data_IF_410386909836
#
_entry.id   IF_410386909836
#
_cell.length_a   1.000
_cell.length_b   1.000
_cell.length_c   1.000
_cell.angle_alpha   90.00
_cell.angle_beta   90.00
_cell.angle_gamma   90.00
#
_symmetry.space_group_name_H-M   'P 1'
#
loop_
_entity.id
_entity.type
_entity.pdbx_description
1 polymer ?
#
# COMPACT_ATOMS: atom_id res chain seq x y z
N UNK A 1 46.57 -9.55 27.67
CA UNK A 1 46.40 -10.36 28.43
C UNK A 1 45.41 -11.41 27.72
N UNK A 2 45.66 -12.62 27.75
CA UNK A 2 45.16 -13.38 27.15
C UNK A 2 43.78 -14.20 28.01
N UNK A 3 42.68 -14.19 27.55
CA UNK A 3 41.79 -15.16 28.86
C UNK A 3 41.78 -16.41 28.89
N UNK A 4 41.62 -16.62 29.64
CA UNK A 4 42.07 -18.36 30.44
C UNK A 4 40.52 -19.05 30.42
N UNK A 5 40.02 -18.67 29.82
CA UNK A 5 38.18 -19.39 29.60
C UNK A 5 38.58 -20.43 28.56
N UNK A 6 39.50 -19.97 27.68
CA UNK A 6 39.08 -20.94 26.35
C UNK A 6 39.96 -22.11 26.61
N UNK A 7 40.58 -23.02 27.61
CA UNK A 7 41.28 -23.89 27.63
C UNK A 7 40.26 -25.31 28.48
N UNK A 8 38.96 -24.52 29.54
CA UNK A 8 37.87 -25.29 30.02
C UNK A 8 37.05 -26.24 29.17
N UNK A 9 36.76 -25.88 28.14
CA UNK A 9 35.45 -26.26 27.24
C UNK A 9 36.06 -27.29 26.52
N UNK A 10 37.07 -27.49 26.26
CA UNK A 10 37.63 -29.01 25.48
C UNK A 10 37.60 -30.36 25.89
N UNK A 11 37.31 -30.40 27.80
CA UNK A 11 37.85 -31.50 28.37
C UNK A 11 36.46 -32.17 28.47
N UNK A 12 35.16 -31.99 28.64
CA UNK A 12 33.74 -32.27 28.40
C UNK A 12 33.29 -32.98 27.02
N UNK A 13 33.83 -32.94 26.19
CA UNK A 13 33.50 -33.53 25.40
C UNK A 13 34.49 -34.31 24.91
N UNK A 14 34.13 -35.79 25.45
CA UNK A 14 34.89 -37.13 24.89
C UNK A 14 34.76 -37.37 23.32
N UNK A 15 35.94 -37.90 22.62
CA UNK A 15 36.24 -38.46 21.82
C UNK A 15 34.46 -38.91 20.36
N UNK A 16 35.45 -38.44 19.69
CA UNK A 16 34.96 -38.93 18.07
C UNK A 16 33.83 -38.18 17.50
N UNK A 17 34.14 -38.17 16.10
CA UNK A 17 33.49 -38.36 14.92
C UNK A 17 33.10 -37.13 14.71
N UNK A 18 33.80 -36.68 13.24
CA UNK A 18 33.59 -35.96 11.88
C UNK A 18 31.96 -34.85 12.40
N UNK A 19 32.45 -33.60 12.93
CA UNK A 19 31.18 -32.70 12.98
C UNK A 19 31.15 -32.23 11.37
N UNK A 20 30.62 -32.63 10.80
CA UNK A 20 30.13 -31.75 9.43
C UNK A 20 29.77 -30.61 9.52
N UNK A 21 30.53 -29.67 9.94
CA UNK A 21 30.01 -28.09 9.69
C UNK A 21 29.42 -27.02 8.92
N UNK A 22 28.56 -28.15 8.40
CA UNK A 22 27.66 -27.66 7.30
C UNK A 22 26.57 -27.23 7.99
N UNK A 23 25.60 -27.37 8.90
CA UNK A 23 24.89 -26.94 9.54
C UNK A 23 24.90 -25.24 10.49
N UNK A 24 25.78 -24.76 9.74
CA UNK A 24 26.28 -23.46 10.60
C UNK A 24 26.54 -22.88 9.29
N UNK A 25 26.18 -22.71 8.34
CA UNK A 25 25.57 -21.97 7.17
C UNK A 25 24.57 -21.35 7.23
N UNK A 26 24.62 -20.41 8.27
CA UNK A 26 22.94 -19.18 8.07
C UNK A 26 23.18 -18.91 6.62
N UNK A 27 21.59 -18.86 6.19
CA UNK A 27 21.16 -18.54 4.96
C UNK A 27 21.49 -17.11 4.67
N UNK A 28 22.14 -17.12 3.75
CA UNK A 28 22.87 -15.35 3.22
C UNK A 28 21.72 -14.69 3.23
N UNK A 29 21.33 -13.89 4.04
CA UNK A 29 20.13 -12.40 4.71
C UNK A 29 19.85 -12.01 3.11
N UNK A 30 18.53 -12.84 2.22
CA UNK A 30 18.10 -12.23 1.00
C UNK A 30 17.70 -10.85 1.11
N UNK A 31 18.39 -9.98 0.46
CA UNK A 31 18.15 -8.71 0.33
C UNK A 31 16.60 -7.94 0.19
N UNK A 32 15.86 -7.35 0.79
CA UNK A 32 14.74 -7.30 0.28
C UNK A 32 14.19 -6.80 -0.92
N UNK A 33 13.72 -7.20 -1.81
CA UNK A 33 13.54 -6.07 -2.82
C UNK A 33 12.37 -5.21 -2.41
N UNK A 34 12.98 -3.80 -3.27
CA UNK A 34 12.54 -3.14 -3.32
C UNK A 34 10.89 -3.02 -3.85
N UNK A 35 9.93 -2.25 -3.34
CA UNK A 35 8.78 -2.65 -3.91
C UNK A 35 8.32 -1.45 -5.60
N UNK A 36 7.87 -2.15 -6.24
CA UNK A 36 7.45 -1.79 -7.33
C UNK A 36 6.44 -0.66 -7.21
N UNK A 37 6.53 0.24 -8.14
CA UNK A 37 5.29 1.60 -7.94
C UNK A 37 4.19 1.05 -8.15
N UNK A 38 3.87 0.07 -9.21
CA UNK A 38 2.25 -1.23 -9.50
C UNK A 38 2.25 -1.64 -7.73
N UNK A 39 2.84 -2.14 -7.62
CA UNK A 39 2.66 -2.92 -5.89
C UNK A 39 2.34 -1.89 -4.80
N UNK A 40 3.12 -0.56 -4.83
CA UNK A 40 2.83 0.76 -4.41
C UNK A 40 1.66 1.23 -4.36
N UNK A 41 1.17 1.09 -5.40
CA UNK A 41 0.07 1.59 -5.96
C UNK A 41 -1.26 1.05 -5.23
N UNK A 42 -1.41 -0.11 -5.43
CA UNK A 42 -2.00 -1.48 -5.16
C UNK A 42 -2.02 -0.86 -3.33
N UNK A 43 -0.66 -1.06 -2.43
CA UNK A 43 -0.73 -1.29 -1.10
C UNK A 43 -1.64 0.10 -0.45
N UNK A 44 -1.65 1.48 -1.46
CA UNK A 44 -1.68 2.59 -1.15
C UNK A 44 -4.08 2.61 -1.28
N UNK A 45 -4.18 2.24 -2.56
CA UNK A 45 -5.67 1.70 -2.96
C UNK A 45 -5.81 0.96 -1.78
N UNK A 46 -5.72 -0.18 -1.38
CA UNK A 46 -5.91 -0.64 -0.36
C UNK A 46 -6.67 -0.13 0.98
N UNK A 47 -5.80 1.05 1.47
CA UNK A 47 -6.04 1.78 2.27
C UNK A 47 -6.90 3.01 1.83
N UNK A 48 -6.65 3.53 0.72
CA UNK A 48 -8.17 4.32 0.54
C UNK A 48 -9.43 3.38 0.11
N UNK A 49 -9.51 2.40 -0.02
CA UNK A 49 -10.68 1.68 -0.47
C UNK A 49 -11.57 1.38 1.32
N UNK A 50 -10.83 1.68 2.49
CA UNK A 50 -11.38 1.86 3.76
C UNK A 50 -11.58 2.94 4.39
N UNK A 51 -11.58 4.32 3.05
CA UNK A 51 -11.38 5.90 4.02
C UNK A 51 -13.01 6.17 3.77
N UNK A 52 -13.44 5.16 2.78
CA UNK A 52 -15.42 5.68 2.89
C UNK A 52 -16.33 4.50 3.18
N UNK A 53 -15.91 4.27 4.69
CA UNK A 53 -16.96 3.49 5.82
C UNK A 53 -16.98 1.66 4.79
N UNK A 54 -18.02 1.02 5.79
CA UNK A 54 -17.80 -0.35 5.31
C UNK A 54 -18.30 -0.82 4.05
N UNK A 55 -17.21 -1.75 3.13
CA UNK A 55 -17.54 -2.18 1.86
C UNK A 55 -19.12 -3.19 2.35
N UNK A 56 -20.05 -3.40 1.14
CA UNK A 56 -20.81 -4.30 1.17
C UNK A 56 -20.40 -5.42 0.79
N UNK A 57 -21.05 -6.90 0.56
CA UNK A 57 -20.59 -7.98 0.32
C UNK A 57 -20.64 -8.17 -1.30
N UNK A 58 -19.39 -8.66 -2.16
CA UNK A 58 -19.37 -8.71 -3.36
C UNK A 58 -19.33 -6.86 -3.72
N UNK A 59 -18.73 -5.84 -3.03
CA UNK A 59 -18.36 -5.28 -3.89
C UNK A 59 -16.76 -4.66 -3.11
N UNK A 60 -16.13 -4.25 -4.54
CA UNK A 60 -14.56 -3.81 -4.57
C UNK A 60 -14.49 -2.24 -4.74
N UNK A 61 -13.72 -1.93 -4.07
CA UNK A 61 -13.72 -0.32 -4.11
C UNK A 61 -12.20 -0.03 -3.95
N UNK A 62 -11.64 1.01 -4.99
CA UNK A 62 -10.21 1.44 -4.94
C UNK A 62 -10.31 2.73 -5.21
N UNK A 63 -9.67 3.36 -4.11
CA UNK A 63 -9.26 5.36 -4.25
C UNK A 63 -7.39 5.11 -4.04
N UNK A 64 -6.96 5.65 -5.02
CA UNK A 64 -5.83 5.90 -5.02
C UNK A 64 -5.72 7.21 -6.31
N UNK A 65 -4.09 7.85 -5.93
CA UNK A 65 -3.44 8.55 -6.43
C UNK A 65 -2.63 7.79 -7.45
N UNK A 66 -3.12 8.05 -9.23
CA UNK A 66 -2.36 7.17 -10.05
C UNK A 66 -1.01 7.97 -10.78
N UNK A 67 -1.04 9.39 -10.24
CA UNK A 67 0.25 10.27 -10.79
C UNK A 67 -0.14 11.60 -9.65
N UNK A 68 0.68 12.81 -10.09
CA UNK A 68 0.59 14.09 -9.54
C UNK A 68 -0.58 14.90 -8.91
N UNK A 69 -1.72 14.41 -10.33
CA UNK A 69 -2.60 15.33 -10.59
C UNK A 69 -3.77 14.25 -10.61
N UNK A 70 -3.64 13.41 -10.74
CA UNK A 70 -5.14 12.06 -11.42
C UNK A 70 -5.01 11.23 -9.90
N UNK A 71 -6.44 11.15 -9.54
CA UNK A 71 -7.06 10.02 -8.57
C UNK A 71 -7.85 9.48 -9.26
N UNK A 72 -7.84 7.88 -8.63
CA UNK A 72 -8.58 7.24 -10.00
C UNK A 72 -9.65 6.52 -8.63
N UNK A 73 -11.09 6.48 -9.35
CA UNK A 73 -12.15 5.80 -8.25
C UNK A 73 -12.28 4.62 -8.92
N UNK A 74 -11.88 3.68 -8.49
CA UNK A 74 -12.83 1.95 -9.30
C UNK A 74 -13.61 1.07 -8.32
N UNK A 75 -15.25 1.22 -8.51
CA UNK A 75 -16.02 0.26 -8.29
C UNK A 75 -16.36 -1.10 -8.71
N UNK A 76 -16.13 -2.25 -8.67
CA UNK A 76 -16.80 -3.24 -8.87
C UNK A 76 -17.64 -3.82 -7.60
N UNK A 77 -18.82 -4.42 -8.42
CA UNK A 77 -20.04 -4.88 -7.33
C UNK A 77 -20.53 -5.94 -8.26
N UNK A 78 -21.71 -6.79 -7.50
CA UNK A 78 -22.45 -7.85 -8.29
C UNK A 78 -24.10 -6.68 -8.40
N UNK A 79 -24.53 -7.09 -9.45
CA UNK A 79 -26.11 -6.30 -9.30
C UNK A 79 -27.41 -7.72 -9.15
N UNK A 80 -28.25 -6.97 -9.36
CA UNK A 80 -29.31 -8.11 -8.07
C UNK A 80 -29.57 -9.39 -9.72
N UNK A 81 -28.96 -9.52 -10.53
CA UNK A 81 -28.64 -9.85 -11.52
C UNK A 81 -28.10 -10.80 -11.62
N UNK A 82 -26.61 -10.93 -10.94
CA UNK A 82 -25.56 -11.74 -10.13
C UNK A 82 -24.35 -11.55 -11.58
N UNK A 83 -24.56 -10.30 -11.90
CA UNK A 83 -23.82 -10.09 -13.37
C UNK A 83 -22.63 -8.91 -12.59
N UNK A 84 -21.40 -9.10 -12.93
CA UNK A 84 -20.33 -8.07 -12.63
C UNK A 84 -20.17 -6.57 -13.26
N UNK A 85 -20.82 -5.72 -12.67
CA UNK A 85 -20.69 -4.37 -12.99
C UNK A 85 -19.44 -3.62 -12.24
N UNK A 86 -18.94 -2.54 -13.36
CA UNK A 86 -17.41 -2.02 -13.07
C UNK A 86 -17.84 -0.32 -13.05
N UNK A 87 -17.40 0.42 -12.66
CA UNK A 87 -17.41 2.15 -12.80
C UNK A 87 -16.00 2.28 -12.25
N UNK A 88 -15.42 3.21 -13.27
CA UNK A 88 -14.07 3.42 -13.38
C UNK A 88 -14.25 5.31 -13.20
N UNK A 89 -14.24 6.50 -12.29
CA UNK A 89 -14.26 7.74 -12.26
C UNK A 89 -12.29 7.95 -11.80
N UNK A 90 -12.17 9.16 -13.02
CA UNK A 90 -11.14 9.82 -12.86
C UNK A 90 -11.38 11.22 -12.91
N UNK A 91 -10.46 11.59 -11.56
CA UNK A 91 -10.61 13.23 -10.95
C UNK A 91 -8.93 13.78 -11.55
N UNK A 92 -9.12 14.54 -12.66
CA UNK A 92 -7.82 15.28 -13.00
C UNK A 92 -7.90 16.46 -12.14
N UNK A 93 -6.78 17.15 -11.24
CA UNK A 93 -6.93 18.19 -10.87
C UNK A 93 -5.91 19.26 -12.37
N UNK A 94 -6.51 20.12 -12.63
CA UNK A 94 -6.42 21.12 -13.21
C UNK A 94 -6.36 22.54 -12.65
N UNK A 95 -6.01 23.67 -13.75
CA UNK A 95 -5.63 24.74 -13.22
C UNK A 95 -7.27 25.42 -13.20
N UNK A 96 -7.90 25.17 -14.09
CA UNK A 96 -9.26 25.69 -13.58
C UNK A 96 -10.04 25.04 -13.13
N UNK A 97 -9.96 24.05 -12.18
CA UNK A 97 -10.26 22.69 -11.04
C UNK A 97 -10.33 21.38 -11.31
N UNK A 98 -11.32 20.52 -10.79
CA UNK A 98 -11.03 18.91 -10.86
C UNK A 98 -12.29 18.64 -11.80
N UNK A 99 -11.50 18.12 -13.10
CA UNK A 99 -12.33 17.54 -14.23
C UNK A 99 -12.21 16.24 -13.87
N UNK A 100 -13.78 16.05 -13.67
CA UNK A 100 -14.33 14.44 -13.74
C UNK A 100 -14.57 13.68 -14.48
N UNK A 101 -13.77 12.81 -15.22
CA UNK A 101 -14.09 11.54 -16.47
C UNK A 101 -14.56 10.72 -15.91
N UNK A 102 -15.88 10.06 -16.63
CA UNK A 102 -16.49 8.57 -16.35
C UNK A 102 -16.30 7.97 -17.32
N UNK A 103 -16.85 6.92 -17.37
CA UNK A 103 -17.61 5.67 -19.06
C UNK A 103 -17.80 6.79 -19.85
N UNK A 104 -18.23 6.22 -20.98
CA UNK A 104 -18.85 7.49 -22.01
C UNK A 104 -18.68 8.63 -22.10
N UNK A 105 -17.68 8.72 -22.47
CA UNK A 105 -17.32 9.72 -22.68
C UNK A 105 -18.06 11.56 -21.53
N UNK A 106 -18.25 11.05 -20.17
CA UNK A 106 -18.74 12.48 -19.67
C UNK A 106 -17.74 13.00 -18.75
N UNK A 107 -17.66 14.15 -19.42
CA UNK A 107 -16.66 15.19 -18.25
C UNK A 107 -17.85 16.67 -17.99
N UNK A 108 -17.12 16.34 -16.77
CA UNK A 108 -18.04 17.72 -15.31
C UNK A 108 -16.37 18.02 -14.86
N UNK A 109 -16.49 19.44 -14.45
CA UNK A 109 -16.31 19.67 -13.40
C UNK A 109 -16.37 19.34 -12.40
N UNK A 110 -16.20 19.21 -10.94
CA UNK A 110 -16.24 18.53 -9.56
C UNK A 110 -16.37 20.37 -8.96
N UNK A 111 -17.72 20.12 -8.61
CA UNK A 111 -18.18 21.64 -7.37
C UNK A 111 -18.91 21.17 -6.64
N UNK A 112 -19.01 22.05 -5.46
CA UNK A 112 -19.81 21.76 -4.30
C UNK A 112 -19.24 20.47 -2.94
N UNK A 113 -20.36 20.07 -2.30
CA UNK A 113 -19.98 19.06 -1.66
C UNK A 113 -19.40 18.04 -2.50
N UNK A 114 -19.40 17.72 -3.57
CA UNK A 114 -18.18 16.69 -4.15
C UNK A 114 -17.03 17.23 -4.17
N UNK A 115 -16.62 18.61 -4.50
CA UNK A 115 -15.37 18.69 -4.45
C UNK A 115 -14.61 18.49 -2.86
N UNK A 116 -15.88 19.21 -1.81
CA UNK A 116 -15.64 19.10 -0.26
C UNK A 116 -14.96 17.23 -0.17
N UNK A 117 -15.84 16.70 -0.29
CA UNK A 117 -15.76 14.99 -0.30
C UNK A 117 -14.41 14.65 -0.63
N UNK A 118 -14.35 14.68 -1.49
CA UNK A 118 -12.63 14.80 -2.73
C UNK A 118 -11.79 15.14 -2.04
N UNK A 119 -11.43 16.66 -1.35
CA UNK A 119 -10.54 16.56 -1.10
C UNK A 119 -10.05 16.56 0.49
N UNK A 120 -11.56 16.18 1.09
CA UNK A 120 -11.15 15.66 2.48
C UNK A 120 -10.60 14.00 2.48
N UNK A 121 -11.33 13.09 1.63
CA UNK A 121 -10.50 11.90 1.19
C UNK A 121 -9.36 11.96 0.75
N UNK A 122 -8.96 12.96 -0.39
CA UNK A 122 -7.35 13.27 -0.33
C UNK A 122 -6.20 13.29 0.70
N UNK A 123 -6.67 14.10 1.96
CA UNK A 123 -6.54 14.64 2.78
C UNK A 123 -6.00 12.99 4.04
N UNK A 124 -7.30 12.19 3.97
CA UNK A 124 -7.33 11.43 4.91
C UNK A 124 -6.32 10.46 4.02
N UNK A 125 -6.36 9.97 2.55
CA UNK A 125 -5.51 9.16 2.07
C UNK A 125 -3.98 9.37 1.82
N UNK A 126 -3.65 10.90 2.27
CA UNK A 126 -2.18 11.27 2.24
C UNK A 126 -1.59 10.33 3.74
N UNK A 127 -2.64 11.35 4.55
CA UNK A 127 -2.53 11.55 6.01
C UNK A 127 -1.94 9.54 6.59
N UNK A 128 -2.44 8.72 5.89
CA UNK A 128 -2.74 6.94 6.09
C UNK A 128 -1.16 6.49 5.21
N UNK A 129 -1.46 6.47 4.11
CA UNK A 129 -0.38 6.48 3.07
C UNK A 129 0.74 6.98 3.74
N UNK A 130 1.50 7.80 3.78
CA UNK A 130 2.47 8.21 4.39
C UNK A 130 3.17 7.52 5.95
N UNK A 131 2.06 7.35 6.64
CA UNK A 131 2.31 6.94 7.94
C UNK A 131 2.10 5.16 7.41
N UNK A 132 1.27 4.58 7.14
CA UNK A 132 1.19 3.37 6.94
C UNK A 132 2.17 2.31 5.68
N UNK A 133 2.58 3.10 5.06
CA UNK A 133 3.43 2.97 3.42
C UNK A 133 4.54 3.13 3.77
N UNK A 134 4.73 4.76 4.07
CA UNK A 134 5.90 5.64 3.81
C UNK A 134 6.99 5.60 5.05
N UNK A 135 6.52 5.57 6.35
CA UNK A 135 6.89 5.56 7.53
C UNK A 135 7.44 7.13 8.24
N UNK A 136 6.26 7.80 7.03
CA UNK A 136 7.01 9.40 7.40
C UNK A 136 5.71 9.95 8.00
N UNK A 137 6.12 11.33 8.65
CA UNK A 137 4.85 12.42 9.55
C UNK A 137 4.42 13.26 8.29
N UNK A 138 2.74 13.05 8.23
CA UNK A 138 2.56 13.59 6.96
C UNK A 138 2.71 15.28 7.20
N UNK A 139 2.92 15.79 6.34
CA UNK A 139 3.20 17.41 6.35
C UNK A 139 1.99 18.02 6.56
N UNK A 140 1.93 19.14 7.36
CA UNK A 140 -0.03 19.28 7.56
C UNK A 140 -0.12 20.02 6.27
N UNK A 141 -0.63 19.46 5.28
CA UNK A 141 -1.57 20.27 4.20
C UNK A 141 -2.70 21.30 4.50
N UNK A 142 -2.24 22.82 5.17
CA UNK A 142 -2.84 23.74 5.66
C UNK A 142 -3.94 23.84 4.45
#
# INVERSE_FOLDING_TARGET
MPSIFSKALGLLTGDDADVNTEWLKMPKRRALKPLTERELIKLEAEIGSRLFGPLPRGHRREFFCLDATTWIWHEEWVDDHRRLQTATTRYEVQDRGVLKVQEGARYSYVEGAELENLTMAVRMYYERVAREIYHTEPVQIA
#
